data_IF_997746027772
#
_entry.id   IF_997746027772
#
_cell.length_a   1.000
_cell.length_b   1.000
_cell.length_c   1.000
_cell.angle_alpha   90.00
_cell.angle_beta   90.00
_cell.angle_gamma   90.00
#
_symmetry.space_group_name_H-M   'P 1'
#
loop_
_entity.id
_entity.type
_entity.pdbx_description
1 polymer ?
#
# COMPACT_ATOMS: atom_id res chain seq x y z
N UNK A 1 -32.09 -5.39 1.96
CA UNK A 1 -31.25 -5.69 2.88
C UNK A 1 -30.35 -6.35 2.62
N UNK A 2 -28.96 -5.72 2.45
CA UNK A 2 -28.00 -6.36 1.76
C UNK A 2 -27.08 -5.84 3.33
N UNK A 3 -26.76 -6.92 3.60
CA UNK A 3 -25.69 -7.03 4.98
C UNK A 3 -24.15 -7.14 4.26
N UNK A 4 -23.62 -5.73 4.14
CA UNK A 4 -22.12 -5.95 4.30
C UNK A 4 -21.82 -6.78 5.58
N UNK A 5 -20.56 -7.16 4.96
CA UNK A 5 -20.11 -7.97 5.98
C UNK A 5 -19.12 -6.98 6.61
N UNK A 6 -19.35 -6.51 7.92
CA UNK A 6 -17.99 -5.80 8.67
C UNK A 6 -17.77 -6.89 9.11
N UNK A 7 -16.21 -6.86 8.54
CA UNK A 7 -15.15 -7.72 8.93
C UNK A 7 -14.70 -7.18 10.20
N UNK A 8 -15.11 -7.44 11.19
CA UNK A 8 -14.49 -7.62 12.66
C UNK A 8 -12.84 -6.57 12.58
N UNK A 9 -12.60 -6.21 13.52
CA UNK A 9 -10.66 -5.74 13.65
C UNK A 9 -10.50 -7.04 14.41
N UNK A 10 -9.70 -7.75 14.08
CA UNK A 10 -9.43 -8.67 14.77
C UNK A 10 -8.94 -8.03 16.00
N UNK A 11 -9.21 -9.26 16.93
CA UNK A 11 -9.15 -9.15 18.62
C UNK A 11 -7.43 -8.56 19.34
N UNK A 12 -6.44 -9.04 18.24
CA UNK A 12 -4.99 -9.08 18.62
C UNK A 12 -5.00 -8.14 17.22
N UNK A 13 -3.62 -6.90 17.77
CA UNK A 13 -2.87 -6.39 17.14
C UNK A 13 -2.09 -6.86 16.05
N UNK A 14 -2.11 -6.04 14.79
CA UNK A 14 -0.99 -6.55 13.67
C UNK A 14 0.19 -7.05 14.00
N UNK A 15 0.43 -7.92 13.81
CA UNK A 15 1.80 -8.77 14.23
C UNK A 15 3.22 -8.29 13.57
N UNK A 16 4.40 -7.66 14.03
CA UNK A 16 5.74 -7.13 13.72
C UNK A 16 6.47 -8.33 13.38
N UNK A 17 6.76 -9.06 12.83
CA UNK A 17 7.96 -9.63 12.06
C UNK A 17 9.05 -9.95 12.73
N UNK A 18 9.63 -11.03 13.73
CA UNK A 18 10.68 -10.58 14.35
C UNK A 18 11.84 -10.95 13.25
N UNK A 19 13.12 -9.98 13.70
CA UNK A 19 13.76 -9.33 12.77
C UNK A 19 13.74 -8.37 11.98
N UNK A 20 12.55 -7.73 12.01
CA UNK A 20 12.50 -6.77 10.97
C UNK A 20 12.57 -5.88 11.07
N UNK A 21 13.23 -5.41 11.72
CA UNK A 21 13.58 -3.53 12.79
C UNK A 21 15.30 -4.14 12.37
N UNK A 22 15.98 -5.37 12.84
CA UNK A 22 17.07 -5.70 12.63
C UNK A 22 17.68 -5.50 11.34
N UNK A 23 16.61 -6.06 9.88
CA UNK A 23 16.96 -6.16 9.00
C UNK A 23 17.13 -4.72 8.27
N UNK A 24 15.77 -3.88 8.25
CA UNK A 24 16.05 -2.27 8.38
C UNK A 24 17.16 -1.67 8.92
N UNK A 25 17.45 -1.80 10.18
CA UNK A 25 18.77 -1.63 10.62
C UNK A 25 19.98 -1.52 9.94
N UNK A 26 20.18 -2.90 9.46
CA UNK A 26 21.46 -3.22 8.81
C UNK A 26 21.56 -2.59 7.69
N UNK A 27 20.45 -2.11 6.43
CA UNK A 27 20.22 -1.60 5.30
C UNK A 27 20.35 -0.16 5.67
N UNK A 28 19.98 0.69 6.58
CA UNK A 28 19.60 2.03 6.82
C UNK A 28 20.61 2.82 7.51
N UNK A 29 20.84 3.82 7.06
CA UNK A 29 22.53 4.72 7.80
C UNK A 29 21.42 5.70 8.12
N UNK A 30 21.82 6.09 9.52
CA UNK A 30 21.54 7.20 10.40
C UNK A 30 21.18 8.45 9.73
N UNK A 31 21.19 8.46 8.18
CA UNK A 31 21.16 9.53 8.08
C UNK A 31 20.24 9.50 6.94
N UNK A 32 19.79 8.33 6.29
CA UNK A 32 18.48 7.99 5.78
C UNK A 32 17.33 7.57 6.74
N UNK A 33 17.73 7.20 8.18
CA UNK A 33 16.69 6.70 9.04
C UNK A 33 16.49 7.85 10.37
N UNK A 34 16.62 9.01 10.51
CA UNK A 34 16.77 9.57 11.54
C UNK A 34 15.85 9.36 12.77
N UNK A 35 14.50 8.37 12.43
CA UNK A 35 14.08 7.74 13.58
C UNK A 35 14.46 6.56 13.90
N UNK A 36 14.82 5.22 13.04
CA UNK A 36 14.95 4.05 13.29
C UNK A 36 15.40 3.27 14.68
N UNK A 37 16.24 4.28 15.61
CA UNK A 37 16.79 3.81 16.41
C UNK A 37 15.88 3.64 17.70
N UNK A 38 14.58 4.92 17.63
CA UNK A 38 13.03 4.81 18.08
C UNK A 38 12.25 3.76 18.07
N UNK A 39 12.25 3.50 17.34
CA UNK A 39 11.19 2.03 16.76
C UNK A 39 11.01 1.29 17.87
N UNK A 40 12.11 0.88 18.21
CA UNK A 40 11.51 -0.47 19.13
C UNK A 40 11.16 0.07 20.62
N UNK A 41 11.09 1.27 21.18
CA UNK A 41 10.01 1.99 21.90
C UNK A 41 8.78 2.39 21.77
N UNK A 42 8.91 3.51 20.35
CA UNK A 42 8.02 4.28 20.62
C UNK A 42 6.98 3.99 19.41
N UNK A 43 6.86 2.58 18.42
CA UNK A 43 6.20 1.92 17.59
C UNK A 43 4.82 1.24 18.28
N UNK A 44 3.95 1.60 17.74
CA UNK A 44 3.00 0.74 17.90
C UNK A 44 2.18 0.63 16.62
N UNK A 45 1.64 -0.78 16.68
CA UNK A 45 0.53 -1.40 15.85
C UNK A 45 -0.71 -1.24 16.20
N UNK A 46 -1.33 -1.36 14.81
CA UNK A 46 -2.93 -1.44 14.99
C UNK A 46 -3.56 -1.61 14.00
N UNK A 47 -5.13 -2.31 13.83
CA UNK A 47 -5.49 -2.69 12.70
C UNK A 47 -6.36 -0.79 12.66
N UNK A 48 -6.35 -0.41 11.17
CA UNK A 48 -7.20 0.58 10.71
C UNK A 48 -8.80 0.29 10.78
N UNK A 49 -9.69 1.01 10.57
CA UNK A 49 -10.78 0.81 10.41
C UNK A 49 -10.81 0.06 9.33
N UNK A 50 -12.27 -1.05 9.12
CA UNK A 50 -12.86 -1.58 8.12
C UNK A 50 -13.12 -0.83 6.60
N UNK A 51 -13.22 0.57 7.08
CA UNK A 51 -13.68 1.83 6.34
C UNK A 51 -13.10 2.56 5.23
N UNK A 52 -11.61 2.51 6.15
CA UNK A 52 -10.71 3.42 5.11
C UNK A 52 -9.85 2.92 4.47
N UNK A 53 -9.81 3.18 3.19
CA UNK A 53 -9.80 3.14 1.85
C UNK A 53 -8.17 2.78 1.82
N UNK A 54 -7.03 3.24 2.34
CA UNK A 54 -5.71 2.97 2.36
C UNK A 54 -5.34 1.63 3.17
N UNK A 55 -4.64 0.65 2.30
CA UNK A 55 -3.90 -0.59 3.18
C UNK A 55 -3.46 -0.02 4.42
N UNK A 56 -2.66 0.94 4.44
CA UNK A 56 -1.94 1.53 6.06
C UNK A 56 -1.63 2.32 5.71
N UNK A 57 -1.14 3.47 7.03
CA UNK A 57 -0.77 4.41 7.06
C UNK A 57 0.14 4.74 8.21
N UNK A 58 0.89 5.68 8.47
CA UNK A 58 1.99 6.25 9.55
C UNK A 58 1.78 7.20 10.29
N UNK A 59 1.20 7.34 11.55
CA UNK A 59 0.96 8.47 12.33
C UNK A 59 1.56 8.51 13.09
N UNK A 60 1.97 10.24 13.07
CA UNK A 60 3.25 10.82 14.54
C UNK A 60 2.50 11.32 15.28
N UNK A 61 2.53 11.37 16.47
CA UNK A 61 1.61 12.52 17.25
C UNK A 61 2.05 13.61 17.30
N UNK A 62 3.42 14.21 16.73
CA UNK A 62 3.53 15.81 16.75
C UNK A 62 3.50 15.73 15.07
N UNK A 63 3.43 17.37 15.08
CA UNK A 63 2.90 17.79 13.76
C UNK A 63 3.75 18.06 12.86
N UNK A 64 3.67 18.82 11.57
CA UNK A 64 4.97 18.25 10.64
C UNK A 64 6.15 19.49 10.71
N UNK A 65 6.01 20.49 11.65
CA UNK A 65 7.19 21.36 11.84
C UNK A 65 7.70 20.81 12.84
N UNK A 66 7.14 20.39 13.66
CA UNK A 66 8.06 19.62 15.00
C UNK A 66 8.67 18.34 14.58
N UNK A 67 8.05 17.41 13.69
CA UNK A 67 8.51 16.20 13.06
C UNK A 67 9.77 16.57 12.05
N UNK A 68 9.88 17.55 11.67
CA UNK A 68 10.77 18.37 10.66
C UNK A 68 11.96 18.79 11.69
N UNK A 69 11.95 19.41 12.82
CA UNK A 69 12.71 19.96 13.67
C UNK A 69 13.53 18.44 14.13
N UNK A 70 12.28 17.18 14.94
CA UNK A 70 13.03 16.68 15.63
C UNK A 70 13.89 16.09 14.40
N UNK A 71 13.62 15.55 12.97
CA UNK A 71 14.30 15.02 12.17
C UNK A 71 15.61 15.97 12.07
N UNK A 72 16.23 16.97 11.84
CA UNK A 72 17.40 17.58 11.54
C UNK A 72 17.98 17.55 13.31
N UNK A 73 17.49 17.84 14.61
CA UNK A 73 18.28 17.38 15.64
C UNK A 73 18.60 15.66 16.06
N UNK A 74 17.56 14.79 14.87
CA UNK A 74 18.12 13.38 15.42
C UNK A 74 16.96 12.74 16.48
N UNK A 75 16.11 13.70 17.19
CA UNK A 75 15.52 13.49 18.49
C UNK A 75 14.85 12.28 18.05
N UNK A 76 14.01 12.28 19.16
CA UNK A 76 12.91 11.23 18.56
C UNK A 76 11.45 11.71 18.57
N UNK A 77 10.84 10.85 17.33
CA UNK A 77 9.99 11.29 17.22
C UNK A 77 8.50 11.60 18.38
N UNK A 78 8.62 11.06 19.08
CA UNK A 78 7.58 10.82 20.30
C UNK A 78 6.72 9.35 19.08
N UNK A 79 5.77 9.23 20.59
CA UNK A 79 4.80 7.98 19.77
C UNK A 79 4.42 7.72 18.62
N UNK A 80 4.53 6.83 17.77
CA UNK A 80 4.54 6.44 16.55
C UNK A 80 3.07 5.65 16.56
N UNK A 81 2.27 5.66 15.29
CA UNK A 81 1.29 4.36 15.17
C UNK A 81 1.51 3.85 13.40
N UNK A 82 1.54 2.88 13.28
CA UNK A 82 1.19 2.45 12.14
C UNK A 82 0.18 1.96 12.28
N UNK A 83 -0.73 2.29 11.27
CA UNK A 83 -2.15 1.83 10.86
C UNK A 83 -2.45 0.72 9.79
N UNK A 84 -2.86 -0.58 10.38
CA UNK A 84 -2.69 -1.37 8.38
C UNK A 84 -4.25 -2.06 8.35
N UNK A 85 -4.55 -2.09 7.01
CA UNK A 85 -6.07 -2.78 7.04
C UNK A 85 -6.41 -4.21 7.53
N UNK A 86 -7.14 -4.52 7.79
CA UNK A 86 -7.73 -5.88 8.12
C UNK A 86 -7.56 -6.61 7.18
N UNK A 87 -7.97 -6.26 5.62
CA UNK A 87 -8.08 -7.01 4.45
C UNK A 87 -6.39 -7.37 4.14
N UNK A 88 -5.67 -6.96 4.96
CA UNK A 88 -4.29 -7.62 4.76
C UNK A 88 -4.02 -8.95 5.31
N UNK A 89 -4.93 -9.30 6.31
CA UNK A 89 -4.49 -9.98 7.60
C UNK A 89 -4.32 -12.07 6.19
N UNK A 90 -4.77 -11.89 5.02
CA UNK A 90 -4.71 -13.36 4.15
C UNK A 90 -4.04 -12.81 3.47
N UNK A 91 -3.05 -12.25 3.62
CA UNK A 91 -2.54 -11.63 2.17
C UNK A 91 -1.10 -11.02 2.29
N UNK A 92 -0.27 -12.28 2.88
CA UNK A 92 1.00 -12.17 3.92
C UNK A 92 2.17 -11.21 3.24
N UNK A 93 2.20 -11.69 1.61
CA UNK A 93 2.94 -10.66 1.10
C UNK A 93 2.68 -9.27 0.18
N UNK A 94 0.92 -9.22 0.51
CA UNK A 94 1.24 -7.58 0.83
C UNK A 94 0.93 -7.44 2.15
N UNK A 95 0.82 -7.53 3.07
CA UNK A 95 1.02 -7.65 4.40
C UNK A 95 2.15 -7.41 4.87
N UNK A 96 3.70 -7.82 4.29
CA UNK A 96 4.89 -7.54 4.89
C UNK A 96 5.44 -6.41 3.92
N UNK A 97 4.73 -6.27 2.71
CA UNK A 97 5.01 -4.79 1.94
C UNK A 97 4.73 -3.59 2.28
N UNK A 98 3.06 -3.66 2.39
CA UNK A 98 2.52 -2.50 3.34
C UNK A 98 3.02 -2.41 4.90
N UNK A 99 3.44 -3.20 5.64
CA UNK A 99 4.39 -2.93 6.85
C UNK A 99 5.71 -2.25 6.60
N UNK A 100 6.44 -2.75 5.52
CA UNK A 100 7.84 -2.21 5.58
C UNK A 100 7.90 -1.15 5.16
N UNK A 101 6.73 -0.48 3.84
CA UNK A 101 6.49 0.82 3.31
C UNK A 101 6.32 1.54 4.85
N UNK A 102 5.28 1.41 5.44
CA UNK A 102 4.85 2.09 6.67
C UNK A 102 6.13 2.25 8.03
N UNK A 103 6.74 1.31 8.13
CA UNK A 103 7.95 1.13 8.93
C UNK A 103 8.91 2.08 8.18
N UNK A 104 9.36 1.96 6.92
CA UNK A 104 10.14 3.02 6.42
C UNK A 104 9.99 4.39 6.96
N UNK A 105 8.51 5.16 6.69
CA UNK A 105 7.89 6.38 6.87
C UNK A 105 8.28 6.28 8.40
N UNK A 106 7.88 5.96 9.72
CA UNK A 106 7.81 5.37 10.64
C UNK A 106 9.80 5.49 10.86
N UNK A 107 10.60 5.27 10.29
CA UNK A 107 12.15 5.59 10.40
C UNK A 107 12.56 7.19 10.01
N UNK A 108 11.38 8.03 9.04
CA UNK A 108 11.47 9.05 9.22
C UNK A 108 12.31 9.47 7.51
N UNK A 109 12.12 8.12 6.67
CA UNK A 109 11.56 7.85 5.21
C UNK A 109 10.45 8.58 4.15
N UNK A 110 10.39 9.94 4.43
CA UNK A 110 8.98 10.29 4.14
C UNK A 110 8.81 10.60 2.88
N UNK A 111 10.18 11.12 1.76
CA UNK A 111 9.93 10.70 0.89
C UNK A 111 9.68 9.78 -0.34
N UNK A 112 8.86 8.93 -1.14
CA UNK A 112 9.26 7.89 -1.96
C UNK A 112 9.81 8.21 -3.46
N UNK A 113 11.13 8.09 -2.86
CA UNK A 113 11.93 8.45 -3.78
C UNK A 113 12.70 7.00 -4.10
N UNK A 114 13.53 7.06 -5.40
CA UNK A 114 14.22 5.79 -5.39
C UNK A 114 14.66 5.28 -4.32
N UNK A 115 14.96 5.60 -3.72
CA UNK A 115 15.80 4.63 -2.17
C UNK A 115 14.78 4.03 -1.62
N UNK A 116 14.12 4.45 -1.51
CA UNK A 116 12.54 3.78 -0.78
C UNK A 116 12.28 2.64 -1.37
N UNK A 117 11.84 2.81 -2.91
CA UNK A 117 11.56 1.82 -3.65
C UNK A 117 12.33 0.56 -3.76
N UNK A 118 13.45 1.01 -3.39
CA UNK A 118 14.88 0.12 -3.98
C UNK A 118 14.56 -0.62 -2.28
N UNK A 119 14.09 -0.24 -1.19
CA UNK A 119 14.77 -0.96 0.16
C UNK A 119 13.05 -1.54 0.25
N UNK A 120 12.22 -1.11 0.07
CA UNK A 120 10.68 -1.81 -0.27
C UNK A 120 10.96 -2.91 -0.74
N UNK A 121 11.64 -2.82 -2.18
CA UNK A 121 11.62 -3.96 -3.00
C UNK A 121 12.48 -5.22 -2.48
N UNK A 122 13.49 -5.02 -1.89
CA UNK A 122 14.71 -5.40 -1.21
C UNK A 122 14.02 -6.65 0.03
N UNK A 123 13.45 -6.06 0.78
CA UNK A 123 12.73 -6.31 2.26
C UNK A 123 11.88 -7.20 1.86
N UNK A 124 10.42 -6.75 1.42
CA UNK A 124 8.96 -6.97 0.96
C UNK A 124 8.58 -6.24 -0.47
N UNK A 125 9.29 -7.58 -1.77
CA UNK A 125 8.74 -6.86 -2.45
C UNK A 125 7.44 -6.66 -2.65
N UNK A 126 6.90 -5.68 -3.61
CA UNK A 126 5.35 -5.94 -3.97
C UNK A 126 4.65 -7.18 -4.59
N UNK A 127 4.14 -7.99 -4.06
CA UNK A 127 3.47 -9.06 -4.49
C UNK A 127 2.72 -8.39 -6.40
N UNK A 128 2.94 -9.95 -7.16
CA UNK A 128 1.69 -9.75 -8.68
C UNK A 128 0.63 -9.41 -8.11
N UNK A 129 -0.37 -9.35 -9.02
CA UNK A 129 -1.58 -9.17 -9.05
C UNK A 129 -2.48 -10.86 -9.19
N UNK A 130 -1.55 -11.65 -9.88
CA UNK A 130 -1.96 -13.00 -9.51
C UNK A 130 -1.74 -14.12 -8.01
N UNK A 131 -0.87 -13.00 -7.53
CA UNK A 131 -0.30 -13.85 -6.06
C UNK A 131 -1.00 -13.17 -4.92
N UNK A 132 -1.87 -12.45 -5.01
CA UNK A 132 -2.26 -11.40 -3.94
C UNK A 132 -4.02 -11.45 -3.99
N UNK A 133 -4.45 -11.98 -3.33
CA UNK A 133 -6.08 -11.86 -3.09
C UNK A 133 -6.49 -10.21 -2.79
N UNK A 134 -6.07 -9.74 -1.76
CA UNK A 134 -6.47 -8.38 -1.76
C UNK A 134 -6.29 -7.54 -3.10
N UNK A 135 -5.11 -7.45 -4.04
CA UNK A 135 -5.03 -6.96 -5.02
C UNK A 135 -6.06 -7.29 -5.88
N UNK A 136 -6.26 -8.50 -6.25
CA UNK A 136 -7.54 -8.72 -6.85
C UNK A 136 -8.72 -8.39 -6.60
N UNK A 137 -9.59 -8.50 -5.76
CA UNK A 137 -10.35 -8.33 -4.41
C UNK A 137 -10.58 -6.33 -5.10
N UNK A 138 -9.67 -5.30 -4.94
CA UNK A 138 -9.79 -4.51 -5.41
C UNK A 138 -9.55 -3.86 -6.59
N UNK A 139 -9.12 -4.44 -7.73
CA UNK A 139 -9.16 -4.96 -8.97
C UNK A 139 -10.73 -4.95 -9.14
N UNK A 140 -11.28 -5.90 -9.07
CA UNK A 140 -12.59 -6.20 -8.72
C UNK A 140 -13.48 -5.02 -8.67
N UNK A 141 -13.19 -4.54 -7.40
CA UNK A 141 -14.09 -3.33 -6.91
C UNK A 141 -13.86 -2.17 -7.75
N UNK A 142 -12.87 -1.75 -8.32
CA UNK A 142 -12.27 -1.08 -9.45
C UNK A 142 -13.14 -0.84 -10.55
N UNK A 143 -13.08 -2.10 -10.86
CA UNK A 143 -14.26 -2.80 -12.37
C UNK A 143 -15.59 -2.46 -11.99
N UNK A 144 -16.05 -3.14 -10.35
CA UNK A 144 -16.86 -2.87 -10.76
C UNK A 144 -17.76 -1.61 -10.52
N UNK A 145 -17.27 -0.47 -10.01
CA UNK A 145 -17.48 0.35 -9.82
C UNK A 145 -17.15 1.62 -11.20
N UNK A 146 -16.83 1.43 -12.21
CA UNK A 146 -16.61 1.98 -13.78
C UNK A 146 -18.31 1.97 -14.33
N UNK A 147 -18.85 3.26 -14.86
CA UNK A 147 -19.44 3.16 -15.50
C UNK A 147 -20.14 2.07 -16.37
N UNK A 148 -18.91 2.02 -17.33
CA UNK A 148 -18.94 1.20 -18.34
C UNK A 148 -18.40 -0.17 -18.12
N UNK A 149 -19.03 -1.28 -18.19
CA UNK A 149 -19.10 -2.67 -17.72
C UNK A 149 -17.93 -3.43 -19.33
N UNK A 150 -18.62 -3.19 -20.14
CA UNK A 150 -17.80 -3.73 -21.89
C UNK A 150 -17.44 -2.61 -22.37
N UNK A 151 -16.93 -3.08 -23.48
CA UNK A 151 -15.61 -2.26 -24.17
C UNK A 151 -16.75 -2.94 -25.57
N UNK A 152 -16.36 -1.70 -26.95
CA UNK A 152 -17.41 -1.89 -27.96
C UNK A 152 -16.24 -1.55 -29.33
N UNK A 153 -15.53 -2.32 -29.98
CA UNK A 153 -14.96 -1.66 -31.14
C UNK A 153 -15.71 -1.06 -32.20
N UNK A 154 -15.08 0.44 -32.53
CA UNK A 154 -16.41 1.56 -32.90
C UNK A 154 -15.63 0.82 -34.95
N UNK A 155 -14.57 0.31 -34.77
CA UNK A 155 -14.63 -0.42 -36.06
C UNK A 155 -14.84 -1.90 -36.84
N UNK A 156 -15.31 -2.87 -36.02
CA UNK A 156 -16.06 -3.90 -36.51
C UNK A 156 -17.05 -4.29 -34.95
N UNK A 157 -17.37 -3.68 -34.35
CA UNK A 157 -18.43 -3.81 -33.45
C UNK A 157 -18.60 -4.66 -32.34
N UNK A 158 -17.20 -5.49 -32.44
CA UNK A 158 -16.96 -6.39 -31.29
C UNK A 158 -17.40 -5.54 -29.82
N UNK A 159 -17.88 -6.67 -29.21
CA UNK A 159 -18.40 -6.25 -27.71
C UNK A 159 -17.36 -6.96 -26.89
N UNK A 160 -17.23 -6.78 -26.06
CA UNK A 160 -16.52 -7.79 -24.60
C UNK A 160 -16.34 -7.06 -23.30
N UNK A 161 -16.02 -7.61 -22.65
CA UNK A 161 -16.32 -7.67 -20.90
C UNK A 161 -14.98 -6.70 -20.71
N UNK A 162 -15.13 -5.59 -19.99
CA UNK A 162 -14.21 -4.80 -19.13
C UNK A 162 -13.17 -5.48 -18.30
N UNK A 163 -11.79 -5.86 -18.94
CA UNK A 163 -11.32 -6.89 -17.78
C UNK A 163 -9.95 -5.51 -17.13
N UNK A 164 -9.60 -4.26 -17.51
CA UNK A 164 -8.86 -3.47 -16.97
C UNK A 164 -9.62 -2.12 -17.33
N UNK A 165 -8.96 -1.35 -16.59
CA UNK A 165 -9.40 0.18 -16.06
C UNK A 165 -8.94 0.85 -17.27
N UNK A 166 -7.94 1.11 -18.11
CA UNK A 166 -7.64 1.25 -19.14
C UNK A 166 -8.29 0.53 -20.30
N UNK A 167 -8.73 1.39 -21.56
CA UNK A 167 -8.54 0.61 -22.88
C UNK A 167 -7.83 -0.01 -23.45
N UNK A 168 -7.28 -1.14 -24.07
CA UNK A 168 -6.70 -1.66 -24.56
C UNK A 168 -5.64 -1.22 -25.98
N UNK A 169 -4.89 -1.40 -26.69
CA UNK A 169 -4.17 -0.44 -27.46
C UNK A 169 -4.89 -0.92 -28.65
N UNK A 170 -5.15 -1.98 -28.82
CA UNK A 170 -5.99 -2.97 -29.86
C UNK A 170 -7.39 -3.78 -29.61
N UNK A 171 -8.00 -3.70 -30.67
CA UNK A 171 -9.30 -4.46 -30.52
C UNK A 171 -9.11 -6.11 -30.87
N UNK A 172 -9.65 -6.56 -29.63
CA UNK A 172 -9.14 -8.49 -29.43
C UNK A 172 -9.58 -8.65 -30.86
N UNK A 173 -10.60 -8.61 -31.66
CA UNK A 173 -10.99 -9.73 -32.53
C UNK A 173 -10.62 -8.90 -33.85
N UNK A 174 -10.18 -7.47 -34.31
CA UNK A 174 -10.20 -7.14 -35.51
C UNK A 174 -8.67 -6.50 -35.85
N UNK A 175 -8.18 -6.63 -34.44
CA UNK A 175 -6.32 -5.95 -34.17
C UNK A 175 -6.55 -4.27 -34.30
N UNK A 176 -7.47 -4.11 -34.80
CA UNK A 176 -7.10 -2.25 -35.09
C UNK A 176 -6.83 -1.45 -34.06
N UNK A 177 -6.31 -0.34 -34.20
CA UNK A 177 -5.75 0.08 -32.78
C UNK A 177 -6.75 1.05 -32.50
N UNK A 178 -7.23 1.79 -31.18
CA UNK A 178 -8.33 2.77 -30.66
C UNK A 178 -7.77 4.32 -31.39
N UNK A 179 -8.31 4.60 -32.35
CA UNK A 179 -7.95 5.67 -32.08
C UNK A 179 -8.52 6.71 -31.34
N UNK A 180 -7.49 7.51 -30.53
CA UNK A 180 -7.15 8.53 -29.63
C UNK A 180 -8.12 9.95 -30.28
N UNK A 181 -9.06 10.07 -30.27
CA UNK A 181 -10.00 11.11 -30.75
C UNK A 181 -9.46 12.23 -29.73
N UNK A 182 -7.90 12.94 -30.72
CA UNK A 182 -7.85 14.28 -30.45
C UNK A 182 -8.84 15.51 -29.91
#
# INVERSE_FOLDING_TARGET
MSGGGITASPNEPPNLPEGILEDLTSRLTRDDAPFLRYLAKELSLQWAKSSDNRLGYTRFEYDHHELFRRRRLRSSPGPITIALHPRLRDDEKLYLHTLVHELLHAAGLVDHGNRHQELVHQIAPAPKLSESVVLRSMREEVLAGLPEQSWICGECGHTWERRRVSLPQRCPKCARPFSVRK
#
